data_IF_926075118573
#
_entry.id   IF_926075118573
#
_cell.length_a   1.000
_cell.length_b   1.000
_cell.length_c   1.000
_cell.angle_alpha   90.00
_cell.angle_beta   90.00
_cell.angle_gamma   90.00
#
_symmetry.space_group_name_H-M   'P 1'
#
loop_
_entity.id
_entity.type
_entity.pdbx_description
1 polymer ?
#
# COMPACT_ATOMS: atom_id res chain seq x y z
N UNK A 1 10.92 7.85 87.93
CA UNK A 1 11.29 7.16 86.59
C UNK A 1 9.91 7.66 85.58
N UNK A 2 10.96 8.17 84.45
CA UNK A 2 9.92 8.61 83.32
C UNK A 2 10.90 8.01 81.86
N UNK A 3 9.73 7.23 81.33
CA UNK A 3 10.05 6.80 80.61
C UNK A 3 9.87 7.79 78.77
N UNK A 4 10.72 7.60 77.93
CA UNK A 4 10.70 8.27 76.89
C UNK A 4 10.02 7.50 75.62
N UNK A 5 9.22 7.74 75.36
CA UNK A 5 8.74 7.14 73.79
C UNK A 5 9.26 7.61 73.02
N UNK A 6 10.09 6.49 72.38
CA UNK A 6 10.66 7.06 71.00
C UNK A 6 9.79 6.55 69.96
N UNK A 7 9.20 7.50 69.11
CA UNK A 7 8.40 7.74 67.31
C UNK A 7 9.30 6.72 66.48
N UNK A 8 9.09 5.76 65.64
CA UNK A 8 9.63 5.31 64.79
C UNK A 8 9.52 6.58 63.42
N UNK A 9 10.59 6.72 63.19
CA UNK A 9 10.95 7.37 61.68
C UNK A 9 9.86 7.00 60.85
N UNK A 10 8.86 7.31 60.46
CA UNK A 10 8.64 6.99 59.07
C UNK A 10 9.31 6.83 58.13
N UNK A 11 9.65 6.10 57.46
CA UNK A 11 10.54 5.95 55.84
C UNK A 11 9.23 6.17 54.84
N UNK A 12 9.84 7.41 54.21
CA UNK A 12 9.05 7.95 53.10
C UNK A 12 9.20 7.13 51.85
N UNK A 13 7.92 6.73 51.16
CA UNK A 13 7.97 5.22 50.03
C UNK A 13 8.92 6.15 49.25
N UNK A 14 10.04 5.27 48.69
CA UNK A 14 10.93 5.53 47.81
C UNK A 14 9.86 6.08 46.44
N UNK A 15 10.02 7.14 45.43
CA UNK A 15 9.13 7.71 44.42
C UNK A 15 9.25 6.30 43.20
N UNK A 16 8.09 6.25 42.84
CA UNK A 16 7.70 5.42 41.97
C UNK A 16 8.31 5.46 40.35
N UNK A 17 9.33 4.43 40.10
CA UNK A 17 10.18 4.66 38.57
C UNK A 17 9.28 5.61 37.59
N UNK A 18 9.80 6.48 37.28
CA UNK A 18 9.39 7.20 35.85
C UNK A 18 9.22 6.22 34.33
N UNK A 19 8.05 6.41 33.86
CA UNK A 19 7.52 5.37 32.94
C UNK A 19 8.44 5.30 32.01
N UNK A 20 8.34 4.11 31.29
CA UNK A 20 9.91 4.52 30.08
C UNK A 20 9.68 4.80 28.97
N UNK A 21 10.22 5.45 28.26
CA UNK A 21 10.08 6.06 26.90
C UNK A 21 9.78 5.20 26.03
N UNK A 22 8.67 5.55 25.39
CA UNK A 22 8.57 4.93 24.48
C UNK A 22 9.14 3.72 23.39
N UNK A 23 9.11 2.79 23.28
CA UNK A 23 10.13 2.33 22.13
C UNK A 23 10.08 3.04 20.31
N UNK A 24 11.14 2.97 19.64
CA UNK A 24 10.95 3.37 19.35
C UNK A 24 10.71 2.78 17.81
N UNK A 25 10.04 3.35 16.85
CA UNK A 25 9.56 2.17 15.87
C UNK A 25 10.24 1.26 15.20
N UNK A 26 9.99 0.21 14.94
CA UNK A 26 10.85 -1.17 14.10
C UNK A 26 10.86 -0.70 12.91
N UNK A 27 12.14 -0.85 12.21
CA UNK A 27 12.56 -0.64 10.74
C UNK A 27 12.37 -2.10 9.85
N UNK A 28 12.09 -3.20 10.71
CA UNK A 28 11.96 -4.29 9.97
C UNK A 28 10.22 -5.14 10.33
N UNK A 29 9.75 -5.46 9.53
CA UNK A 29 8.30 -6.31 9.68
C UNK A 29 8.58 -7.93 9.03
N UNK A 30 8.64 -8.55 10.34
CA UNK A 30 8.87 -10.05 10.26
C UNK A 30 8.08 -11.00 10.58
N UNK A 31 6.61 -10.76 10.54
CA UNK A 31 5.57 -11.63 10.16
C UNK A 31 4.38 -10.90 9.86
N UNK A 32 3.14 -11.46 9.28
CA UNK A 32 1.72 -10.92 9.21
C UNK A 32 1.12 -10.16 10.55
N UNK A 33 0.49 -9.11 9.60
CA UNK A 33 0.31 -8.00 10.68
C UNK A 33 -0.56 -7.05 10.39
N UNK A 34 -1.06 -5.92 10.84
CA UNK A 34 -1.43 -4.42 11.01
C UNK A 34 -0.26 -4.12 12.11
N UNK A 35 0.31 -2.64 11.14
CA UNK A 35 1.73 -1.89 11.83
C UNK A 35 0.80 -0.27 11.74
N UNK A 36 0.71 0.09 13.10
CA UNK A 36 0.72 1.85 13.05
C UNK A 36 2.03 2.36 12.64
N UNK A 37 1.66 3.30 11.66
CA UNK A 37 2.82 3.89 10.92
C UNK A 37 3.78 5.26 11.97
N UNK A 38 4.75 5.10 12.56
CA UNK A 38 5.15 6.30 13.14
C UNK A 38 5.22 5.49 14.57
N UNK A 39 4.72 4.18 15.46
CA UNK A 39 4.28 4.05 16.52
C UNK A 39 4.92 2.48 16.21
N UNK A 40 4.34 1.64 15.19
CA UNK A 40 4.88 0.14 15.35
C UNK A 40 6.19 0.07 14.92
N UNK A 41 5.90 0.82 13.05
CA UNK A 41 6.90 0.66 12.27
C UNK A 41 7.42 2.23 11.84
N UNK A 42 8.36 2.20 11.40
CA UNK A 42 9.25 3.87 10.65
C UNK A 42 8.47 4.41 9.17
N UNK A 43 8.47 5.17 9.20
CA UNK A 43 7.91 5.67 7.95
C UNK A 43 9.60 5.53 6.67
N UNK A 44 8.97 5.34 5.45
CA UNK A 44 10.03 5.23 4.48
C UNK A 44 10.05 4.20 3.51
N UNK A 45 10.68 3.89 3.02
CA UNK A 45 10.73 2.69 1.56
C UNK A 45 11.13 0.96 2.37
N UNK A 46 10.17 -0.04 1.91
CA UNK A 46 9.98 -0.86 2.39
C UNK A 46 10.41 -1.89 1.54
N UNK A 47 11.29 -3.00 1.32
CA UNK A 47 11.15 -3.79 0.28
C UNK A 47 10.99 -5.45 1.17
N UNK A 48 10.47 -5.99 0.34
CA UNK A 48 10.07 -7.72 0.85
C UNK A 48 10.45 -8.49 -0.65
N UNK A 49 11.05 -9.49 -0.44
CA UNK A 49 11.22 -10.91 -1.86
C UNK A 49 10.00 -11.33 -1.77
N UNK A 50 9.35 -10.60 -1.64
CA UNK A 50 8.03 -11.49 -2.29
C UNK A 50 7.01 -12.66 -1.16
N UNK A 51 6.49 -13.62 -1.26
CA UNK A 51 5.75 -14.38 -0.70
C UNK A 51 6.38 -15.64 -0.15
N UNK A 52 6.02 -15.63 1.34
CA UNK A 52 6.74 -17.26 1.90
C UNK A 52 6.00 -17.88 0.98
N UNK A 53 6.91 -18.92 0.57
CA UNK A 53 6.83 -20.14 -0.65
C UNK A 53 6.60 -20.25 -1.62
N UNK A 54 5.64 -20.65 -1.80
CA UNK A 54 4.60 -21.29 -3.41
C UNK A 54 3.17 -20.13 -2.81
N UNK A 55 3.27 -19.35 -1.94
CA UNK A 55 2.08 -18.11 -1.28
C UNK A 55 1.65 -17.17 -2.16
N UNK A 56 1.41 -16.47 -1.48
CA UNK A 56 1.03 -15.00 -2.37
C UNK A 56 0.62 -13.58 -1.15
N UNK A 57 1.86 -12.82 -1.51
CA UNK A 57 2.27 -11.66 -0.92
C UNK A 57 1.05 -10.48 -0.79
N UNK A 58 0.49 -10.73 0.15
CA UNK A 58 -0.58 -9.22 0.27
C UNK A 58 -0.29 -8.27 0.88
N UNK A 59 -0.19 -7.24 0.71
CA UNK A 59 -0.69 -6.15 1.69
C UNK A 59 -1.20 -4.73 1.27
N UNK A 60 -1.49 -3.80 1.84
CA UNK A 60 -1.99 -2.67 1.56
C UNK A 60 -1.97 -1.49 2.99
N UNK A 61 -1.51 -0.18 2.13
CA UNK A 61 -2.04 0.96 3.22
C UNK A 61 -2.93 1.83 3.01
N UNK A 62 -3.42 1.62 4.57
CA UNK A 62 -4.67 2.25 5.35
C UNK A 62 -4.24 4.15 5.57
N UNK A 63 -4.64 4.87 5.17
CA UNK A 63 -4.87 6.13 5.32
C UNK A 63 -5.06 6.28 7.28
N UNK A 64 -4.88 7.32 7.85
CA UNK A 64 -5.30 7.86 9.03
C UNK A 64 -6.14 8.06 8.90
N UNK A 65 -7.09 7.78 9.85
CA UNK A 65 -8.55 8.02 10.56
C UNK A 65 -8.33 8.15 12.46
N UNK A 66 -9.96 8.91 12.43
CA UNK A 66 -10.19 9.19 13.84
C UNK A 66 -10.41 8.05 14.52
N UNK A 67 -10.01 7.99 16.06
CA UNK A 67 -10.19 6.53 17.09
C UNK A 67 -11.60 6.01 16.42
N UNK A 68 -11.22 5.09 15.99
CA UNK A 68 -12.85 4.19 16.33
C UNK A 68 -13.24 3.91 14.55
N UNK A 69 -12.07 4.77 13.60
CA UNK A 69 -12.60 4.41 12.26
C UNK A 69 -11.87 3.89 11.42
N UNK A 70 -11.61 2.92 10.55
CA UNK A 70 -11.12 2.27 9.67
C UNK A 70 -10.34 3.73 8.27
N UNK A 71 -9.52 3.90 8.64
CA UNK A 71 -8.75 4.98 7.20
C UNK A 71 -9.13 4.27 5.73
N UNK A 72 -9.35 4.68 4.50
CA UNK A 72 -9.26 4.75 3.34
C UNK A 72 -7.75 3.73 2.71
N UNK A 73 -8.02 2.52 2.07
CA UNK A 73 -6.90 2.17 1.37
C UNK A 73 -6.08 3.10 0.47
N UNK A 74 -5.22 3.41 0.81
CA UNK A 74 -4.38 4.27 -0.01
C UNK A 74 -3.90 3.52 -1.17
N UNK A 75 -3.45 2.14 -1.05
CA UNK A 75 -2.56 1.31 -2.00
C UNK A 75 -2.73 -0.46 -1.63
N UNK A 76 -2.75 -0.83 -2.78
CA UNK A 76 -2.63 -2.16 -2.39
C UNK A 76 -1.64 -3.04 -2.82
N UNK A 77 -1.11 -4.36 -2.59
CA UNK A 77 -1.12 -5.35 -3.65
C UNK A 77 -1.08 -6.84 -3.20
N UNK A 78 -1.52 -7.94 -4.72
CA UNK A 78 -1.85 -9.09 -3.89
C UNK A 78 -0.90 -9.56 -5.34
N UNK A 79 0.43 -10.53 -4.79
CA UNK A 79 1.76 -10.32 -5.64
C UNK A 79 2.43 -11.79 -5.54
N UNK A 80 3.04 -12.54 -6.56
CA UNK A 80 3.81 -13.44 -6.38
C UNK A 80 5.46 -13.49 -6.12
N UNK A 81 5.44 -11.54 -6.41
CA UNK A 81 7.10 -11.20 -6.88
C UNK A 81 7.48 -10.14 -5.51
N UNK A 82 8.61 -10.13 -5.75
CA UNK A 82 9.01 -9.01 -4.74
C UNK A 82 8.68 -7.81 -4.87
N UNK A 83 8.42 -6.73 -3.79
CA UNK A 83 7.78 -5.94 -3.79
C UNK A 83 9.13 -4.69 -3.42
N UNK A 84 8.50 -3.31 -3.42
CA UNK A 84 9.47 -2.35 -2.97
C UNK A 84 7.42 -1.33 -2.46
N UNK A 85 8.30 -1.00 -1.29
CA UNK A 85 6.48 -0.10 -1.21
C UNK A 85 6.66 1.19 -0.66
N UNK A 86 6.54 2.23 -0.89
CA UNK A 86 6.64 3.74 -0.37
C UNK A 86 5.80 3.62 1.13
N UNK A 87 6.06 4.05 2.41
CA UNK A 87 5.01 4.01 3.31
C UNK A 87 5.19 5.39 4.01
N UNK A 88 4.25 6.29 3.82
CA UNK A 88 4.55 7.86 4.27
C UNK A 88 4.22 7.93 5.47
N UNK A 89 4.85 8.67 5.99
CA UNK A 89 4.22 9.82 7.57
C UNK A 89 3.08 9.95 7.90
N UNK A 90 2.43 10.04 6.78
CA UNK A 90 0.85 10.55 6.31
C UNK A 90 0.15 9.34 6.79
N UNK A 91 0.42 8.24 6.38
CA UNK A 91 -0.12 6.65 6.99
C UNK A 91 -0.70 6.16 7.67
N UNK A 92 -2.07 6.06 8.16
CA UNK A 92 -2.47 5.37 9.59
C UNK A 92 -1.56 3.50 9.63
N UNK A 93 -1.70 3.09 8.59
CA UNK A 93 -1.46 1.38 9.09
C UNK A 93 -1.20 0.85 7.72
N UNK A 94 -0.31 0.01 7.78
CA UNK A 94 -0.01 -0.71 6.86
C UNK A 94 0.22 -1.95 7.26
N UNK A 95 -0.72 -2.80 6.40
CA UNK A 95 -1.10 -4.18 6.61
C UNK A 95 -0.50 -5.26 5.57
N UNK A 96 -0.21 -6.39 6.27
CA UNK A 96 0.48 -7.48 5.33
C UNK A 96 0.92 -8.70 5.67
N UNK A 97 0.29 -9.79 4.50
CA UNK A 97 -0.04 -10.72 5.24
C UNK A 97 1.04 -12.05 3.77
N UNK A 98 0.98 -13.23 4.03
CA UNK A 98 2.06 -13.90 2.82
C UNK A 98 3.05 -13.54 3.24
N UNK A 99 3.50 -12.08 2.77
CA UNK A 99 4.59 -12.14 2.72
C UNK A 99 6.33 -12.61 3.76
N UNK A 100 7.07 -12.55 2.78
CA UNK A 100 8.53 -12.52 3.71
C UNK A 100 8.66 -11.05 4.00
N UNK A 101 10.00 -11.43 5.02
CA UNK A 101 10.17 -9.91 5.78
C UNK A 101 10.22 -8.74 5.15
N UNK A 102 9.64 -7.58 6.14
CA UNK A 102 10.05 -5.93 5.07
C UNK A 102 10.92 -5.30 5.76
N UNK A 103 11.89 -4.88 5.12
CA UNK A 103 12.95 -4.49 5.31
C UNK A 103 13.00 -3.00 4.94
N UNK A 104 13.13 -1.65 5.73
CA UNK A 104 13.48 -0.58 5.39
C UNK A 104 14.73 -0.50 4.59
N UNK A 105 14.93 0.46 3.33
CA UNK A 105 16.12 0.22 2.68
C UNK A 105 16.37 1.58 1.69
N UNK A 106 17.22 1.91 1.00
CA UNK A 106 17.46 3.44 0.46
C UNK A 106 17.12 3.24 -0.73
N UNK A 107 16.41 1.66 -0.97
CA UNK A 107 15.88 1.96 -2.78
C UNK A 107 14.93 3.47 -2.78
N UNK A 108 15.35 3.67 -4.21
CA UNK A 108 14.19 4.49 -4.53
C UNK A 108 12.77 4.23 -4.96
N UNK A 109 12.01 4.77 -4.14
CA UNK A 109 10.38 4.52 -4.07
C UNK A 109 9.60 4.16 -5.42
N UNK A 110 8.71 3.00 -5.95
CA UNK A 110 8.67 2.44 -7.48
C UNK A 110 8.37 3.69 -7.91
N UNK A 111 8.43 4.40 -8.54
CA UNK A 111 8.28 5.55 -9.84
C UNK A 111 6.44 5.95 -9.70
N UNK A 112 5.77 6.63 -9.39
CA UNK A 112 4.71 7.09 -9.60
C UNK A 112 4.26 5.69 -11.00
N UNK A 113 3.58 5.48 -10.87
CA UNK A 113 2.53 4.72 -12.71
C UNK A 113 2.64 5.33 -13.71
N UNK A 114 3.02 4.78 -14.80
CA UNK A 114 3.00 5.50 -16.15
C UNK A 114 1.61 6.35 -15.91
N UNK A 115 1.78 7.38 -16.68
CA UNK A 115 0.36 8.62 -16.49
C UNK A 115 -0.66 7.84 -17.24
N UNK A 116 -2.01 8.32 -16.67
CA UNK A 116 -3.00 6.91 -17.46
C UNK A 116 -3.41 7.03 -19.02
N UNK A 117 -2.47 7.83 -19.34
CA UNK A 117 -2.13 8.28 -21.04
C UNK A 117 -1.22 7.34 -21.83
N UNK A 118 -0.31 7.28 -20.87
CA UNK A 118 1.00 6.26 -21.20
C UNK A 118 0.50 4.81 -21.14
N UNK A 119 -0.13 4.76 -19.88
CA UNK A 119 -0.99 3.46 -19.63
C UNK A 119 -1.88 2.76 -21.12
N UNK A 120 -2.84 3.77 -21.56
CA UNK A 120 -3.72 3.42 -22.78
C UNK A 120 -3.23 3.70 -23.93
N UNK A 121 -1.92 4.20 -24.30
CA UNK A 121 -1.14 4.04 -25.53
C UNK A 121 -0.13 2.72 -25.62
N UNK A 122 0.78 2.42 -24.03
CA UNK A 122 0.99 1.06 -24.10
C UNK A 122 -0.10 -0.04 -24.45
N UNK A 123 -1.53 -0.23 -23.78
CA UNK A 123 -2.82 -0.81 -24.09
C UNK A 123 -2.52 -1.02 -25.57
N UNK A 124 -3.31 0.07 -26.05
CA UNK A 124 -3.25 0.20 -27.62
C UNK A 124 -2.41 -0.45 -28.36
N UNK A 125 -1.06 -0.32 -28.29
CA UNK A 125 0.00 -0.79 -29.03
C UNK A 125 0.14 -2.11 -28.54
N UNK A 126 0.02 -3.00 -27.93
CA UNK A 126 -0.51 -4.15 -27.39
C UNK A 126 -1.65 -4.66 -28.02
N UNK A 127 -2.68 -3.93 -27.94
CA UNK A 127 -3.98 -4.60 -29.07
C UNK A 127 -3.78 -4.46 -30.39
N UNK A 128 -3.18 -3.69 -30.71
CA UNK A 128 -2.88 -3.34 -32.57
C UNK A 128 -1.96 -4.90 -32.57
N UNK A 129 -0.83 -4.99 -31.84
CA UNK A 129 -0.10 -6.05 -32.06
C UNK A 129 -0.91 -7.33 -32.29
N UNK A 130 -1.76 -7.41 -31.07
CA UNK A 130 -2.44 -8.81 -30.85
C UNK A 130 -3.59 -8.96 -32.11
N UNK A 131 -4.24 -7.85 -32.97
CA UNK A 131 -5.11 -7.60 -33.96
C UNK A 131 -4.69 -7.87 -35.20
N UNK A 132 -3.11 -7.57 -35.66
CA UNK A 132 -2.08 -8.01 -36.28
C UNK A 132 -1.72 -9.26 -36.37
N UNK A 133 -1.67 -10.18 -35.34
CA UNK A 133 -0.98 -11.39 -35.17
C UNK A 133 -2.18 -11.87 -35.46
N UNK A 134 -3.65 -11.63 -35.62
CA UNK A 134 -4.96 -12.42 -35.55
C UNK A 134 -5.47 -12.27 -37.28
N UNK A 135 -4.37 -10.99 -37.83
CA UNK A 135 -4.96 -11.21 -39.30
C UNK A 135 -4.11 -11.88 -39.90
N UNK A 136 -2.72 -12.00 -39.71
CA UNK A 136 -1.93 -12.87 -40.14
C UNK A 136 -2.32 -14.72 -40.17
N UNK A 137 -2.74 -14.65 -39.18
CA UNK A 137 -3.18 -16.22 -38.72
C UNK A 137 -4.35 -16.66 -39.67
N UNK A 138 -5.31 -15.76 -39.67
CA UNK A 138 -6.73 -15.69 -40.47
C UNK A 138 -6.17 -16.08 -41.76
N UNK A 139 -5.11 -15.27 -42.74
CA UNK A 139 -4.66 -15.32 -44.15
C UNK A 139 -4.17 -16.67 -44.13
N UNK A 140 -3.30 -16.80 -43.43
CA UNK A 140 -2.98 -18.69 -43.30
C UNK A 140 -3.71 -19.52 -42.88
N UNK A 141 -5.25 -19.31 -42.74
CA UNK A 141 -6.09 -19.93 -42.30
C UNK A 141 -7.36 -20.00 -42.85
N UNK A 142 -7.57 -20.43 -43.97
CA UNK A 142 -8.89 -19.61 -44.38
C UNK A 142 -10.15 -20.15 -43.56
N UNK A 143 -10.34 -21.11 -43.17
CA UNK A 143 -11.32 -21.91 -42.44
C UNK A 143 -11.38 -21.50 -40.84
N UNK A 144 -10.39 -20.70 -40.42
CA UNK A 144 -10.35 -20.00 -38.84
C UNK A 144 -11.30 -19.23 -38.69
N UNK A 145 -12.04 -19.56 -37.44
CA UNK A 145 -12.84 -18.91 -37.28
C UNK A 145 -12.72 -17.27 -37.12
N UNK A 146 -13.86 -16.33 -37.61
CA UNK A 146 -13.34 -14.96 -37.82
C UNK A 146 -13.13 -14.45 -36.22
N UNK A 147 -12.17 -13.74 -36.13
CA UNK A 147 -11.73 -13.04 -35.15
C UNK A 147 -13.03 -12.20 -34.16
N UNK A 148 -13.47 -11.92 -33.13
CA UNK A 148 -14.61 -11.29 -32.51
C UNK A 148 -14.30 -9.93 -33.08
N UNK A 149 -15.66 -9.24 -33.75
CA UNK A 149 -15.81 -8.00 -34.13
C UNK A 149 -15.47 -7.21 -33.08
N UNK A 150 -14.96 -6.04 -32.94
CA UNK A 150 -14.42 -5.33 -32.20
C UNK A 150 -15.49 -4.78 -31.64
N UNK A 151 -16.05 -4.23 -30.27
CA UNK A 151 -17.40 -3.65 -30.43
C UNK A 151 -17.68 -2.37 -30.93
N UNK A 152 -18.84 -1.54 -31.52
CA UNK A 152 -18.77 -0.34 -31.78
C UNK A 152 -18.30 1.03 -31.24
N UNK A 153 -17.29 1.78 -31.52
CA UNK A 153 -16.54 2.42 -30.58
C UNK A 153 -17.67 3.71 -30.43
N UNK A 154 -18.41 3.77 -28.72
CA UNK A 154 -19.67 4.51 -28.97
C UNK A 154 -19.01 5.92 -29.03
N UNK A 155 -19.87 6.44 -29.88
CA UNK A 155 -19.71 8.34 -30.13
C UNK A 155 -19.99 8.71 -28.74
N UNK A 156 -18.93 8.80 -27.80
CA UNK A 156 -19.83 9.38 -26.55
C UNK A 156 -20.51 10.62 -26.78
N UNK A 157 -21.60 10.98 -26.28
CA UNK A 157 -22.31 11.92 -26.39
C UNK A 157 -21.54 13.74 -26.58
N UNK A 158 -22.15 14.46 -27.05
CA UNK A 158 -21.49 15.83 -27.17
C UNK A 158 -21.71 16.42 -26.56
N UNK A 159 -20.24 17.01 -25.96
CA UNK A 159 -20.53 18.36 -25.25
C UNK A 159 -21.37 19.41 -25.21
N UNK A 160 -22.32 19.10 -23.78
CA UNK A 160 -23.12 20.31 -23.72
C UNK A 160 -22.66 21.80 -23.94
N UNK A 161 -23.47 22.57 -24.25
CA UNK A 161 -23.72 24.40 -24.37
C UNK A 161 -23.13 24.39 -23.08
N UNK A 162 -21.98 25.61 -23.24
CA UNK A 162 -21.73 26.10 -22.30
C UNK A 162 -22.27 27.20 -21.51
N UNK A 163 -22.39 27.46 -19.98
CA UNK A 163 -23.55 28.06 -19.63
C UNK A 163 -22.79 29.83 -19.66
N UNK A 164 -23.62 30.22 -19.98
CA UNK A 164 -23.69 31.87 -20.72
C UNK A 164 -23.98 32.13 -19.32
N UNK A 165 -22.80 33.07 -19.11
CA UNK A 165 -23.03 34.25 -18.28
C UNK A 165 -23.90 35.38 -18.01
N UNK A 166 -24.34 35.35 -16.87
CA UNK A 166 -25.73 36.15 -16.43
C UNK A 166 -25.51 37.75 -15.99
N UNK A 167 -25.96 38.79 -16.52
CA UNK A 167 -25.73 39.90 -16.22
C UNK A 167 -25.17 40.10 -14.89
#
# INVERSE_FOLDING_TARGET
>A
MAWALASPAGADPAPAPAPAPPAAPKTVIDHDGAFVVGTDIAPGVYASAGPVGDGTCSWRRIAAAPAGQTGDTIDRAFTHEAQVVQIDASDGTFKTTGCQTWQLTDQAPPGPGLPPVLQGLKLKAYLDTLNRNAAQYNAGNPDAPAAPVSPPQGTGPAPGPAPTPTP
#
